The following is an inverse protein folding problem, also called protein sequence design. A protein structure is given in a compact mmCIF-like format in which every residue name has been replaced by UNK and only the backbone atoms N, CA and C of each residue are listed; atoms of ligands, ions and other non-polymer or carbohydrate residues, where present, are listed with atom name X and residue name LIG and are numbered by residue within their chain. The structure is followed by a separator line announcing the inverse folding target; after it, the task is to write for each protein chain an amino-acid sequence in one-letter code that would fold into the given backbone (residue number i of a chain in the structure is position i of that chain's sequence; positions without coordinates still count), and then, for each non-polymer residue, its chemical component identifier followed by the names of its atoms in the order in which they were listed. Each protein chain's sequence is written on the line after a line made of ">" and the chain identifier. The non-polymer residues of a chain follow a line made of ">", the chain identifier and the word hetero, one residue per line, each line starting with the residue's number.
data_IF_221044466738
#
_entry.id   IF_221044466738
#
_cell.length_a   1.000
_cell.length_b   1.000
_cell.length_c   1.000
_cell.angle_alpha   90.00
_cell.angle_beta   90.00
_cell.angle_gamma   90.00
#
_symmetry.space_group_name_H-M   'P 1'
#
loop_
_entity.id
_entity.type
_entity.pdbx_description
1 polymer ?
#
# COMPACT_ATOMS: atom_id res chain seq x y z
N UNK A 1 6.68 29.12 25.89
CA UNK A 1 6.70 28.62 24.59
C UNK A 1 5.31 28.11 24.32
N UNK A 2 5.38 28.95 22.99
CA UNK A 2 3.39 29.38 22.23
C UNK A 2 3.38 27.94 21.98
N UNK A 3 1.56 27.95 22.50
CA UNK A 3 0.84 26.28 21.61
C UNK A 3 0.40 27.02 20.15
N UNK A 4 1.09 27.23 19.33
CA UNK A 4 1.24 27.78 17.64
C UNK A 4 2.10 26.58 17.09
N UNK A 5 3.67 26.23 17.57
CA UNK A 5 4.15 25.08 17.60
C UNK A 5 3.55 23.74 17.14
N UNK A 6 2.65 23.52 17.78
CA UNK A 6 2.16 22.28 17.66
C UNK A 6 1.04 22.06 16.78
N UNK A 7 0.54 23.12 16.43
CA UNK A 7 -0.42 23.24 14.97
C UNK A 7 0.40 23.31 13.87
N UNK A 8 1.52 23.83 13.90
CA UNK A 8 1.93 23.55 12.80
C UNK A 8 3.32 22.67 12.22
N UNK A 9 2.69 21.66 13.03
CA UNK A 9 3.69 20.28 13.26
C UNK A 9 3.04 19.05 12.25
N UNK A 10 1.45 19.45 13.05
CA UNK A 10 0.70 18.33 12.54
C UNK A 10 0.11 18.18 11.21
N UNK A 11 0.36 19.37 10.66
CA UNK A 11 -0.12 19.59 8.82
C UNK A 11 1.30 19.19 8.37
N UNK A 12 2.63 19.52 8.36
CA UNK A 12 3.61 18.64 8.37
C UNK A 12 3.84 17.59 8.18
N UNK A 13 3.22 16.83 9.18
CA UNK A 13 3.43 15.43 8.68
C UNK A 13 2.06 14.65 8.21
N UNK A 14 1.88 15.25 7.53
CA UNK A 14 0.07 14.50 6.95
C UNK A 14 0.93 14.21 5.34
N UNK A 15 1.64 15.50 4.65
CA UNK A 15 2.15 15.37 3.55
C UNK A 15 3.32 14.04 3.46
N UNK A 16 4.21 13.48 4.17
CA UNK A 16 4.86 12.24 3.79
C UNK A 16 4.30 10.98 4.26
N UNK A 17 3.56 10.87 5.00
CA UNK A 17 2.57 9.72 5.20
C UNK A 17 1.40 9.23 4.24
N UNK A 18 1.24 10.77 3.21
CA UNK A 18 0.14 10.15 2.18
C UNK A 18 1.07 9.62 1.25
N UNK A 19 2.46 10.47 1.21
CA UNK A 19 3.50 9.61 -0.02
C UNK A 19 3.77 8.18 0.32
N UNK A 20 4.04 8.02 1.62
CA UNK A 20 4.43 6.20 2.21
C UNK A 20 3.03 5.34 1.47
N UNK A 21 2.04 5.96 2.14
CA UNK A 21 0.39 5.43 2.14
C UNK A 21 0.42 5.11 0.25
N UNK A 22 0.65 6.39 -0.86
CA UNK A 22 0.83 5.95 -1.98
C UNK A 22 1.66 4.88 -2.26
N UNK A 23 3.04 5.17 -1.96
CA UNK A 23 4.15 4.00 -2.35
C UNK A 23 3.67 2.93 -1.63
N UNK A 24 3.43 2.22 -0.86
CA UNK A 24 3.23 1.15 -0.41
C UNK A 24 1.74 0.83 -1.10
N UNK A 25 0.78 1.64 -1.73
CA UNK A 25 -0.22 1.28 -2.68
C UNK A 25 0.20 0.86 -4.05
N UNK A 26 0.65 1.10 -4.55
CA UNK A 26 1.38 1.25 -5.51
C UNK A 26 2.33 0.17 -5.72
N UNK A 27 3.12 -0.34 -4.23
CA UNK A 27 3.85 -1.28 -3.98
C UNK A 27 3.04 -2.62 -4.17
N UNK A 28 1.65 -2.82 -3.17
CA UNK A 28 1.41 -3.83 -3.18
C UNK A 28 0.67 -3.83 -4.48
N UNK A 29 0.01 -3.07 -5.45
CA UNK A 29 -0.47 -3.94 -6.98
C UNK A 29 0.09 -4.13 -7.85
N UNK A 30 1.47 -3.83 -7.68
CA UNK A 30 2.42 -4.06 -8.49
C UNK A 30 3.59 -5.05 -8.52
N UNK A 31 3.03 -5.59 -6.86
CA UNK A 31 4.08 -6.41 -6.52
C UNK A 31 2.76 -7.98 -6.32
N UNK A 32 1.85 -7.62 -6.33
CA UNK A 32 0.43 -9.02 -6.39
C UNK A 32 0.32 -8.63 -8.04
N UNK A 33 0.31 -8.00 -8.91
CA UNK A 33 0.32 -7.96 -10.45
C UNK A 33 1.60 -8.91 -10.50
N UNK A 34 2.61 -8.43 -10.55
CA UNK A 34 3.74 -9.34 -10.73
C UNK A 34 3.68 -10.64 -9.91
N UNK A 35 3.23 -11.48 -9.03
CA UNK A 35 3.39 -12.39 -8.32
C UNK A 35 2.05 -13.09 -9.15
N UNK A 36 1.10 -12.93 -10.01
CA UNK A 36 0.08 -13.00 -10.69
C UNK A 36 0.72 -13.88 -11.86
N UNK A 37 1.78 -12.48 -12.53
CA UNK A 37 2.32 -12.91 -14.31
C UNK A 37 3.37 -13.72 -14.03
N UNK A 38 4.28 -13.62 -13.22
CA UNK A 38 5.27 -13.88 -12.54
C UNK A 38 5.08 -15.16 -12.03
N UNK A 39 5.27 -16.62 -12.39
CA UNK A 39 5.02 -17.74 -11.94
C UNK A 39 6.88 -18.21 -11.35
N UNK A 40 7.48 -17.61 -11.36
CA UNK A 40 9.04 -18.46 -12.06
C UNK A 40 9.27 -17.96 -10.20
N UNK A 41 9.21 -16.64 -9.43
CA UNK A 41 9.37 -16.03 -8.24
C UNK A 41 9.48 -16.92 -7.11
N UNK A 42 8.19 -17.92 -6.99
CA UNK A 42 8.17 -18.66 -6.06
C UNK A 42 8.00 -20.27 -6.51
N UNK A 43 9.47 -20.56 -7.15
CA UNK A 43 9.48 -22.05 -6.96
C UNK A 43 9.27 -23.12 -6.28
N UNK A 44 8.68 -23.99 -6.20
CA UNK A 44 8.02 -24.95 -4.69
C UNK A 44 6.74 -24.71 -4.16
N UNK A 45 5.90 -23.75 -4.75
CA UNK A 45 4.52 -23.57 -3.76
C UNK A 45 3.75 -23.87 -4.96
N UNK A 46 2.64 -24.78 -4.40
CA UNK A 46 1.83 -25.06 -5.31
C UNK A 46 0.69 -23.64 -6.13
N UNK A 47 0.96 -23.61 -7.37
CA UNK A 47 0.28 -22.86 -8.13
C UNK A 47 -1.27 -21.78 -7.67
N UNK A 48 -1.76 -22.98 -7.14
CA UNK A 48 -3.70 -22.12 -6.00
C UNK A 48 -2.92 -21.58 -5.27
N UNK A 49 -2.25 -21.85 -4.54
CA UNK A 49 -1.56 -21.23 -3.10
C UNK A 49 -1.02 -19.83 -3.27
N UNK A 50 -0.37 -19.56 -4.35
CA UNK A 50 0.45 -18.47 -5.11
C UNK A 50 -0.75 -17.93 -5.33
N UNK A 51 -1.34 -18.26 -6.28
CA UNK A 51 -2.54 -17.36 -7.08
C UNK A 51 -3.65 -16.57 -6.00
N UNK A 52 -3.93 -17.40 -5.14
CA UNK A 52 -4.86 -16.76 -4.03
C UNK A 52 -4.24 -15.78 -2.80
N UNK A 53 -2.67 -16.05 -2.84
CA UNK A 53 -2.22 -14.72 -2.21
C UNK A 53 -1.77 -13.91 -3.14
N UNK A 54 -1.31 -13.62 -4.37
CA UNK A 54 -1.40 -12.52 -5.51
C UNK A 54 -3.05 -11.82 -5.62
N UNK A 55 -3.79 -12.76 -5.44
CA UNK A 55 -5.03 -11.71 -5.57
C UNK A 55 -5.45 -11.10 -4.15
N UNK A 56 -4.97 -12.37 -3.13
CA UNK A 56 -5.33 -11.15 -1.64
C UNK A 56 -4.89 -10.08 -1.66
N UNK A 57 -3.34 -10.19 -1.87
CA UNK A 57 -2.58 -8.51 -2.23
C UNK A 57 -2.90 -7.48 -2.93
N UNK A 58 -3.33 -8.23 -4.23
CA UNK A 58 -4.34 -7.38 -4.86
C UNK A 58 -5.26 -6.26 -4.24
N UNK A 59 -6.39 -7.33 -3.31
CA UNK A 59 -7.66 -6.92 -2.35
C UNK A 59 -6.88 -6.11 -1.62
N UNK A 60 -6.20 -6.31 -1.10
CA UNK A 60 -5.34 -5.26 0.14
C UNK A 60 -4.46 -4.25 -0.43
N UNK A 61 -4.18 -4.25 -1.58
CA UNK A 61 -3.18 -2.99 -2.42
C UNK A 61 -4.77 -1.83 -2.95
N UNK A 62 -5.27 -2.49 -3.44
CA UNK A 62 -6.78 -1.77 -3.38
C UNK A 62 -7.86 -0.83 -2.36
N UNK A 63 -8.04 -1.75 -1.47
CA UNK A 63 -8.39 -1.20 -0.33
C UNK A 63 -7.73 -0.16 0.67
N UNK A 64 -6.28 -0.31 0.59
CA UNK A 64 -5.02 0.39 1.08
C UNK A 64 -4.84 2.05 0.57
N UNK A 65 -5.56 1.62 -0.76
CA UNK A 65 -5.35 2.97 -1.96
C UNK A 65 -6.73 3.87 -1.61
N UNK A 66 -7.71 3.07 -1.63
CA UNK A 66 -9.30 3.41 -0.98
C UNK A 66 -8.72 4.13 0.08
N UNK A 67 -8.44 3.85 1.27
CA UNK A 67 -8.09 4.05 2.72
C UNK A 67 -7.22 5.60 2.60
N UNK A 68 -6.63 5.45 1.72
CA UNK A 68 -4.92 6.75 1.42
C UNK A 68 -6.18 7.83 0.90
N UNK A 69 -7.14 7.43 -0.03
CA UNK A 69 -7.83 8.38 -0.92
C UNK A 69 -9.22 8.77 0.35
N UNK A 70 -9.46 8.15 1.44
CA UNK A 70 -10.63 8.52 2.21
C UNK A 70 -10.14 9.57 3.30
N UNK A 71 -8.84 8.96 3.92
CA UNK A 71 -7.75 9.80 4.54
C UNK A 71 -7.45 10.96 4.28
N UNK A 72 -7.67 11.07 2.49
CA UNK A 72 -7.34 12.45 2.02
C UNK A 72 -8.63 13.37 1.56
N UNK A 73 -9.34 13.29 1.40
CA UNK A 73 -10.59 13.51 0.76
C UNK A 73 -11.78 13.58 1.98
#
# INVERSE_FOLDING_TARGET
>A
MSTDERIRNRRSFKSPMLILGIAMTIFYIALGLWLFLDHSFLQGIPVEFRNIFAVMVLIYGVFRGWRVYADFF
#
